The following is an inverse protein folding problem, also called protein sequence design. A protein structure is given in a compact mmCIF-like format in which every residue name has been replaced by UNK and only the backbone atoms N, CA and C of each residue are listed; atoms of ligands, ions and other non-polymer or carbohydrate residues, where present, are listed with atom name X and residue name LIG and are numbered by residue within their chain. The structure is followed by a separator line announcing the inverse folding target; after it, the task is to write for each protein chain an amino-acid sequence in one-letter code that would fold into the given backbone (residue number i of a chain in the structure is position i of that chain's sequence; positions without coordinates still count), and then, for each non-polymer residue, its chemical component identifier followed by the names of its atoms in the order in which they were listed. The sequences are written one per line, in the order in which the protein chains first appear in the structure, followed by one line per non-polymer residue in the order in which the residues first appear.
data_IF_557484435276
#
_entry.id   IF_557484435276
#
_cell.length_a   1.000
_cell.length_b   1.000
_cell.length_c   1.000
_cell.angle_alpha   90.00
_cell.angle_beta   90.00
_cell.angle_gamma   90.00
#
_symmetry.space_group_name_H-M   'P 1'
#
loop_
_entity.id
_entity.type
_entity.pdbx_description
1 polymer ?
#
# COMPACT_ATOMS: atom_id res chain seq x y z
N UNK A 1 3.31 11.55 16.76
CA UNK A 1 1.98 11.91 17.40
C UNK A 1 1.13 10.52 16.71
N UNK A 2 0.86 9.84 18.28
CA UNK A 2 0.12 8.46 18.28
C UNK A 2 -1.78 9.21 17.52
N UNK A 3 -1.56 7.40 16.83
CA UNK A 3 -3.18 7.84 16.52
C UNK A 3 -3.76 6.18 16.52
N UNK A 4 -4.78 5.96 16.75
CA UNK A 4 -5.07 4.31 16.64
C UNK A 4 -4.79 3.79 15.49
N UNK A 5 -4.73 2.60 14.97
CA UNK A 5 -4.27 1.94 14.21
C UNK A 5 -4.82 0.19 14.01
N UNK A 6 -5.38 0.14 12.80
CA UNK A 6 -5.78 -1.49 12.77
C UNK A 6 -4.86 -2.13 11.71
N UNK A 7 -5.12 -3.36 12.12
CA UNK A 7 -4.34 -4.83 11.37
C UNK A 7 -5.28 -4.61 10.31
N UNK A 8 -4.77 -4.90 8.80
CA UNK A 8 -5.92 -5.25 7.80
C UNK A 8 -5.10 -5.97 7.36
N UNK A 9 -5.79 -6.79 6.39
CA UNK A 9 -5.39 -8.03 5.18
C UNK A 9 -5.59 -7.38 3.86
N UNK A 10 -4.87 -7.40 2.91
CA UNK A 10 -5.29 -6.74 1.48
C UNK A 10 -4.48 -8.31 0.92
N UNK A 11 -4.46 -9.41 -0.17
CA UNK A 11 -4.23 -10.51 -0.44
C UNK A 11 -3.17 -11.10 0.54
N UNK A 12 -1.66 -11.16 0.17
CA UNK A 12 -0.58 -12.07 1.07
C UNK A 12 -0.17 -10.52 1.90
N UNK A 13 -0.46 -9.37 2.18
CA UNK A 13 0.09 -8.55 3.38
C UNK A 13 -1.14 -8.31 4.37
N UNK A 14 -0.38 -8.64 5.37
CA UNK A 14 -1.15 -7.74 6.64
C UNK A 14 -0.22 -6.47 6.87
N UNK A 15 -0.80 -5.03 7.27
CA UNK A 15 -0.76 -4.02 7.44
C UNK A 15 -1.20 -3.46 8.43
N UNK A 16 -0.46 -2.37 8.92
CA UNK A 16 -1.30 -1.65 10.15
C UNK A 16 -1.54 -0.15 8.97
N UNK A 17 -2.92 -0.24 9.39
CA UNK A 17 -3.36 1.14 8.86
C UNK A 17 -4.17 2.20 9.96
N UNK A 18 -4.21 3.80 9.63
CA UNK A 18 -4.93 4.33 10.60
C UNK A 18 -6.30 4.09 10.35
N UNK A 19 -6.86 4.16 11.61
CA UNK A 19 -8.07 3.40 12.11
C UNK A 19 -9.24 4.83 12.12
N UNK A 20 -10.18 4.98 11.15
CA UNK A 20 -10.41 6.13 10.51
C UNK A 20 -12.10 5.89 11.28
N UNK A 21 -12.77 7.26 12.31
CA UNK A 21 -14.07 7.02 13.05
C UNK A 21 -14.38 8.57 11.97
N UNK A 22 -15.01 8.79 11.30
CA UNK A 22 -16.04 9.61 10.55
C UNK A 22 -16.20 10.63 11.33
N UNK A 23 -16.21 11.54 11.44
CA UNK A 23 -16.98 12.53 12.44
C UNK A 23 -18.95 12.51 11.84
N UNK A 24 -19.39 13.49 13.15
CA UNK A 24 -21.13 13.01 12.44
C UNK A 24 -20.84 14.34 11.18
N UNK A 25 -22.08 14.20 10.29
CA UNK A 25 -21.82 14.43 8.87
C UNK A 25 -20.78 14.50 8.06
N UNK A 26 -19.78 13.74 7.82
CA UNK A 26 -18.58 13.36 7.15
C UNK A 26 -19.02 12.18 6.57
N UNK A 27 -18.23 12.02 5.36
CA UNK A 27 -18.45 10.79 4.32
C UNK A 27 -17.12 9.94 5.18
N UNK A 28 -17.22 8.30 4.86
CA UNK A 28 -16.15 7.15 5.07
C UNK A 28 -14.74 8.52 4.03
N UNK A 29 -15.04 8.60 2.87
CA UNK A 29 -14.42 8.92 2.15
C UNK A 29 -13.51 10.17 2.32
N UNK A 30 -14.59 11.17 2.97
CA UNK A 30 -13.60 12.37 3.04
C UNK A 30 -12.70 11.86 3.96
N UNK A 31 -13.41 11.31 5.77
CA UNK A 31 -12.11 11.17 6.90
C UNK A 31 -11.26 10.39 6.45
N UNK A 32 -11.28 9.14 5.40
CA UNK A 32 -9.82 8.87 4.78
C UNK A 32 -8.85 9.71 4.39
N UNK A 33 -9.14 10.91 3.70
CA UNK A 33 -8.45 11.62 2.75
C UNK A 33 -7.87 12.40 3.75
N UNK A 34 -7.99 12.66 5.14
CA UNK A 34 -7.64 13.27 5.86
C UNK A 34 -7.00 12.46 6.88
N UNK A 35 -6.57 11.42 6.77
CA UNK A 35 -6.07 10.02 7.52
C UNK A 35 -4.27 10.96 7.65
N UNK A 36 -3.83 10.54 8.63
CA UNK A 36 -2.31 10.91 8.76
C UNK A 36 -1.53 9.74 7.48
N UNK A 37 -2.13 8.84 7.65
CA UNK A 37 -1.47 8.09 6.53
C UNK A 37 -2.79 7.32 5.52
N UNK A 38 -2.02 7.28 4.10
CA UNK A 38 -3.56 7.15 3.30
C UNK A 38 -3.68 5.48 3.08
N UNK A 39 -4.37 4.94 3.30
CA UNK A 39 -5.34 3.69 2.80
C UNK A 39 -6.56 3.72 1.92
N UNK A 40 -6.83 3.05 1.31
CA UNK A 40 -8.10 3.49 0.93
C UNK A 40 -8.50 1.61 -0.35
N UNK A 41 -9.52 0.83 0.46
CA UNK A 41 -9.74 -0.28 0.15
C UNK A 41 -10.27 -0.17 -1.07
N UNK A 42 -10.88 0.56 -1.64
CA UNK A 42 -11.54 0.73 -3.20
C UNK A 42 -10.46 0.44 -4.03
N UNK A 43 -9.16 0.55 -3.50
CA UNK A 43 -8.11 0.77 -4.36
C UNK A 43 -7.46 -0.88 -4.85
N UNK A 44 -8.33 -1.49 -4.02
CA UNK A 44 -7.90 -2.95 -4.18
C UNK A 44 -7.50 -4.01 -5.94
N UNK A 45 -8.61 -3.61 -6.33
CA UNK A 45 -8.55 -3.83 -7.59
C UNK A 45 -7.32 -2.70 -8.60
N UNK A 46 -7.06 -2.11 -8.38
CA UNK A 46 -5.70 -1.09 -8.97
C UNK A 46 -4.69 -1.96 -8.30
N UNK A 47 -4.75 -2.14 -7.04
CA UNK A 47 -3.64 -2.99 -6.61
C UNK A 47 -3.51 -4.39 -7.33
N UNK A 48 -4.41 -5.16 -7.24
CA UNK A 48 -4.39 -6.48 -7.97
C UNK A 48 -3.99 -6.37 -9.46
N UNK A 49 -4.47 -5.64 -10.08
CA UNK A 49 -3.60 -5.23 -11.38
C UNK A 49 -2.20 -4.96 -11.44
N UNK A 50 -1.60 -3.98 -11.21
CA UNK A 50 -0.32 -3.67 -10.79
C UNK A 50 0.71 -5.11 -10.45
N UNK A 51 0.45 -6.02 -9.53
CA UNK A 51 0.48 -7.13 -9.53
C UNK A 51 0.95 -8.16 -10.89
N UNK A 52 -0.59 -7.94 -11.17
CA UNK A 52 -0.89 -8.99 -12.15
C UNK A 52 -0.06 -8.53 -12.89
N UNK A 53 0.66 -6.82 -13.67
CA UNK A 53 1.26 -6.42 -14.70
C UNK A 53 2.45 -6.81 -14.05
N UNK A 54 3.04 -6.58 -13.04
CA UNK A 54 4.67 -7.21 -12.63
C UNK A 54 4.37 -8.36 -12.81
N UNK A 55 3.73 -9.23 -12.58
CA UNK A 55 4.31 -10.63 -12.78
C UNK A 55 4.62 -11.08 -14.46
N UNK A 56 3.58 -10.35 -15.27
CA UNK A 56 3.37 -10.52 -16.71
C UNK A 56 5.31 -9.74 -17.17
N UNK A 57 5.51 -8.85 -16.59
CA UNK A 57 6.62 -8.52 -17.20
C UNK A 57 7.70 -9.33 -16.78
N UNK A 58 7.79 -9.65 -15.14
CA UNK A 58 8.79 -10.31 -14.98
C UNK A 58 8.82 -12.16 -15.91
N UNK A 59 7.78 -12.40 -16.27
CA UNK A 59 7.66 -13.59 -17.26
C UNK A 59 8.56 -13.46 -18.98
N UNK A 60 8.52 -11.93 -18.91
CA UNK A 60 9.60 -11.67 -20.13
C UNK A 60 10.91 -11.03 -20.19
N UNK A 61 11.18 -11.07 -18.71
CA UNK A 61 12.40 -10.54 -18.35
C UNK A 61 13.14 -11.86 -17.54
N UNK A 62 14.51 -12.10 -18.23
CA UNK A 62 15.66 -12.80 -17.46
C UNK A 62 16.18 -12.44 -16.51
N UNK A 63 15.94 -11.79 -15.80
CA UNK A 63 16.87 -11.04 -14.46
C UNK A 63 15.53 -10.32 -13.50
N UNK A 64 15.95 -10.44 -11.98
CA UNK A 64 15.19 -9.58 -11.25
C UNK A 64 15.03 -8.48 -11.28
N UNK A 65 13.87 -7.84 -10.45
CA UNK A 65 13.09 -6.68 -10.66
C UNK A 65 13.50 -6.13 -9.20
N UNK A 66 13.97 -4.69 -9.60
CA UNK A 66 13.57 -3.96 -8.48
C UNK A 66 12.82 -2.78 -8.67
N UNK A 67 11.90 -2.81 -7.79
CA UNK A 67 10.52 -1.72 -7.99
C UNK A 67 10.98 -0.42 -7.04
N UNK A 68 9.99 0.37 -6.98
CA UNK A 68 9.92 1.76 -6.49
C UNK A 68 8.62 2.08 -6.23
N UNK A 69 7.97 2.49 -5.24
CA UNK A 69 6.73 2.61 -4.69
C UNK A 69 6.95 4.54 -4.04
N UNK A 70 7.54 5.57 -4.75
CA UNK A 70 7.35 6.81 -4.08
C UNK A 70 6.85 7.62 -3.37
N UNK A 71 5.46 7.23 -3.61
CA UNK A 71 4.51 7.44 -2.86
C UNK A 71 3.36 6.55 -2.03
N UNK A 72 3.90 5.65 -1.31
CA UNK A 72 3.86 4.09 -0.43
C UNK A 72 2.47 4.44 -0.02
N UNK A 73 2.02 5.65 0.71
CA UNK A 73 1.31 5.91 1.82
C UNK A 73 1.37 5.07 2.81
N UNK A 74 0.25 3.77 3.05
CA UNK A 74 0.90 2.41 4.39
C UNK A 74 1.93 1.31 3.66
N UNK A 75 2.54 1.78 2.28
CA UNK A 75 2.76 0.50 1.57
C UNK A 75 2.42 -0.71 0.94
N UNK A 76 1.23 -0.89 1.15
CA UNK A 76 0.00 -1.90 0.74
C UNK A 76 0.52 -2.74 -0.24
N UNK A 77 0.63 -1.71 -1.68
CA UNK A 77 1.09 -1.99 -3.03
C UNK A 77 2.65 -2.84 -2.76
N UNK A 78 3.45 -1.89 -2.82
CA UNK A 78 4.91 -2.53 -2.73
C UNK A 78 5.12 -3.66 -1.85
N UNK A 79 4.65 -3.34 -0.50
CA UNK A 79 4.37 -4.79 0.24
C UNK A 79 4.09 -6.37 -0.92
N UNK A 80 2.70 -5.82 -1.27
CA UNK A 80 2.10 -7.11 -1.63
C UNK A 80 2.66 -7.49 -2.78
N UNK A 81 3.52 -6.57 -4.04
CA UNK A 81 4.02 -6.64 -4.97
C UNK A 81 5.68 -7.52 -4.34
N UNK A 82 5.78 -7.06 -3.49
CA UNK A 82 7.04 -8.05 -2.58
C UNK A 82 6.81 -9.86 -2.45
N UNK A 83 5.50 -9.74 -1.83
CA UNK A 83 5.00 -11.07 -1.41
C UNK A 83 4.30 -11.92 -2.52
N UNK A 84 3.88 -11.16 -3.13
CA UNK A 84 3.26 -11.32 -4.68
C UNK A 84 3.92 -11.54 -5.72
N UNK A 85 4.69 -10.98 -5.95
CA UNK A 85 5.36 -11.59 -7.19
C UNK A 85 7.31 -11.67 -7.20
N UNK A 86 7.01 -13.22 -7.19
CA UNK A 86 8.84 -13.62 -6.87
C UNK A 86 9.92 -13.74 -7.50
N UNK A 87 9.62 -13.06 -8.71
CA UNK A 87 10.88 -12.39 -8.86
C UNK A 87 11.39 -10.98 -8.99
N UNK A 88 10.71 -10.05 -7.96
CA UNK A 88 11.20 -9.06 -6.90
C UNK A 88 11.77 -9.09 -6.27
N UNK A 89 13.20 -9.15 -6.36
CA UNK A 89 14.50 -8.87 -5.58
C UNK A 89 14.65 -7.92 -4.54
N UNK A 90 14.20 -6.76 -4.95
CA UNK A 90 14.30 -5.39 -3.60
C UNK A 90 12.81 -4.25 -3.95
N UNK A 91 12.34 -3.71 -3.24
CA UNK A 91 11.29 -3.23 -2.81
C UNK A 91 11.61 -2.16 -2.37
N UNK A 92 11.82 -0.20 -3.16
CA UNK A 92 11.97 0.68 -2.39
C UNK A 92 10.88 1.66 -2.11
N UNK A 93 10.43 1.67 -0.87
CA UNK A 93 8.93 2.33 -0.81
C UNK A 93 9.67 3.88 0.14
N UNK A 94 8.75 4.67 -0.25
CA UNK A 94 9.59 5.96 -0.19
C UNK A 94 7.57 6.80 0.43
N UNK A 95 7.97 7.84 0.81
CA UNK A 95 6.77 8.95 0.77
C UNK A 95 7.37 10.02 1.42
N UNK A 96 6.74 11.56 1.09
CA UNK A 96 6.70 12.57 1.95
C UNK A 96 6.51 13.01 2.93
N UNK A 97 5.35 12.10 3.30
CA UNK A 97 4.97 12.01 5.15
C UNK A 97 5.86 11.15 5.91
N UNK A 98 6.37 11.88 6.77
CA UNK A 98 7.22 11.56 7.79
C UNK A 98 6.52 10.32 8.58
N UNK A 99 4.99 10.18 8.94
CA UNK A 99 4.46 9.16 9.47
C UNK A 99 4.03 8.28 8.54
N UNK A 100 3.53 8.41 7.11
CA UNK A 100 4.02 6.87 6.39
C UNK A 100 5.28 6.25 6.18
N UNK A 101 6.28 6.69 6.78
CA UNK A 101 7.64 6.44 6.64
C UNK A 101 7.91 5.90 7.90
N UNK A 102 6.95 5.69 9.01
CA UNK A 102 7.44 5.71 10.56
C UNK A 102 6.16 4.95 11.05
N UNK A 103 5.07 4.42 10.09
CA UNK A 103 4.22 3.81 10.26
C UNK A 103 4.29 2.35 11.27
#
# INVERSE_FOLDING_TARGET
MEYPKALVSEGMARIMVPEIIPSEGETLEGARSWAPVFYNPIMKMNRDSAILALRALQRRLSRPLTICEPMCGTGVRGIRMTLEAPGVHETVLGDRSYHAVRL
#
